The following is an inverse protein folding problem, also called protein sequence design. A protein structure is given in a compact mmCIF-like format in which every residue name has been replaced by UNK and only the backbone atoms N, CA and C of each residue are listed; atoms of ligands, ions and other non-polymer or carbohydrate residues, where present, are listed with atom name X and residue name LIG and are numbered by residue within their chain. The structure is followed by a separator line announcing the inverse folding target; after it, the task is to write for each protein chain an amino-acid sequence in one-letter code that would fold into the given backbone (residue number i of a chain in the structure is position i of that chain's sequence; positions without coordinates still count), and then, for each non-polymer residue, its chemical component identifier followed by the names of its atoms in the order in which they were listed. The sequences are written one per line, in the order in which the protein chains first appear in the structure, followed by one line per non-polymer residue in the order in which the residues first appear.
data_IF_489158977373
#
_entry.id   IF_489158977373
#
_cell.length_a   1.000
_cell.length_b   1.000
_cell.length_c   1.000
_cell.angle_alpha   90.00
_cell.angle_beta   90.00
_cell.angle_gamma   90.00
#
_symmetry.space_group_name_H-M   'P 1'
#
loop_
_entity.id
_entity.type
_entity.pdbx_description
1 polymer ?
#
# COMPACT_ATOMS: atom_id res chain seq x y z
N UNK A 1 3.27 -20.13 22.32
CA UNK A 1 1.95 -20.74 22.08
C UNK A 1 1.65 -20.80 20.49
N UNK A 2 1.75 -22.62 19.82
CA UNK A 2 2.23 -22.56 18.29
C UNK A 2 0.48 -22.79 17.99
N UNK A 3 0.19 -21.69 17.20
CA UNK A 3 -0.89 -21.63 16.41
C UNK A 3 -1.47 -22.73 15.21
N UNK A 4 -2.11 -22.97 15.36
CA UNK A 4 -2.77 -24.29 14.21
C UNK A 4 -3.10 -23.37 12.56
N UNK A 5 -2.49 -24.02 11.34
CA UNK A 5 -2.60 -23.57 10.18
C UNK A 5 -4.59 -22.64 10.19
N UNK A 6 -5.31 -23.36 10.47
CA UNK A 6 -6.77 -22.96 10.75
C UNK A 6 -6.60 -21.88 11.58
N UNK A 7 -5.60 -21.88 12.63
CA UNK A 7 -5.80 -20.68 13.27
C UNK A 7 -4.99 -19.56 12.48
N UNK A 8 -3.80 -19.88 12.27
CA UNK A 8 -3.28 -18.75 11.20
C UNK A 8 -3.97 -18.10 10.30
N UNK A 9 -4.89 -19.03 9.51
CA UNK A 9 -6.05 -18.71 8.45
C UNK A 9 -6.89 -17.72 9.08
N UNK A 10 -7.37 -17.70 10.41
CA UNK A 10 -8.55 -16.92 11.30
C UNK A 10 -7.86 -15.76 11.38
N UNK A 11 -6.63 -15.77 11.92
CA UNK A 11 -6.60 -14.35 12.31
C UNK A 11 -5.87 -13.84 10.65
N UNK A 12 -5.35 -14.32 9.75
CA UNK A 12 -5.67 -13.32 8.38
C UNK A 12 -6.87 -13.35 7.80
N UNK A 13 -8.09 -13.67 8.14
CA UNK A 13 -9.58 -12.93 8.24
C UNK A 13 -9.73 -11.63 8.76
N UNK A 14 -8.85 -10.84 9.34
CA UNK A 14 -8.68 -9.61 10.03
C UNK A 14 -9.88 -10.20 11.60
N UNK A 15 -10.50 -10.93 12.18
CA UNK A 15 -11.32 -10.83 12.40
C UNK A 15 -10.62 -11.76 14.29
N UNK A 16 -11.47 -11.63 15.44
CA UNK A 16 -10.77 -12.64 16.53
C UNK A 16 -10.80 -13.79 16.51
N UNK A 17 -9.68 -14.51 16.10
CA UNK A 17 -9.57 -16.24 16.10
C UNK A 17 -10.27 -16.60 17.10
N UNK A 18 -10.06 -16.22 18.81
CA UNK A 18 -11.10 -17.02 19.92
C UNK A 18 -12.28 -16.74 19.76
N UNK A 19 -12.99 -15.88 19.38
CA UNK A 19 -13.80 -15.99 18.75
C UNK A 19 -14.96 -17.04 17.90
N UNK A 20 -13.95 -17.26 16.64
CA UNK A 20 -13.53 -17.35 15.76
C UNK A 20 -14.34 -19.44 15.97
N UNK A 21 -12.65 -19.55 17.05
CA UNK A 21 -12.89 -20.98 17.45
C UNK A 21 -14.24 -21.38 18.78
N UNK A 22 -14.91 -20.53 18.72
CA UNK A 22 -16.28 -21.42 19.67
C UNK A 22 -17.27 -21.08 18.57
N UNK A 23 -17.09 -20.64 17.87
CA UNK A 23 -18.18 -21.15 16.36
C UNK A 23 -18.36 -21.92 15.64
N UNK A 24 -19.13 -22.87 15.44
CA UNK A 24 -19.48 -23.97 14.67
C UNK A 24 -18.67 -24.47 13.34
N UNK A 25 -18.42 -25.26 13.33
CA UNK A 25 -17.18 -25.36 12.24
C UNK A 25 -17.63 -24.75 10.62
N UNK A 26 -19.19 -24.82 10.01
CA UNK A 26 -19.20 -24.01 9.34
C UNK A 26 -18.97 -22.84 9.06
N UNK A 27 -18.56 -21.96 10.38
CA UNK A 27 -18.52 -20.67 10.19
C UNK A 27 -16.86 -20.36 10.39
N UNK A 28 -16.02 -21.23 11.05
CA UNK A 28 -15.16 -21.77 10.95
C UNK A 28 -14.60 -22.00 9.57
N UNK A 29 -14.68 -22.71 9.01
CA UNK A 29 -13.82 -22.76 7.50
C UNK A 29 -14.29 -21.54 6.61
N UNK A 30 -15.44 -20.78 6.99
CA UNK A 30 -16.00 -19.69 6.09
C UNK A 30 -14.88 -18.63 6.35
N UNK A 31 -14.31 -18.47 7.55
CA UNK A 31 -13.61 -17.60 8.22
C UNK A 31 -11.56 -17.94 7.25
N UNK A 32 -11.91 -19.52 7.65
CA UNK A 32 -10.47 -19.52 6.94
C UNK A 32 -11.03 -19.62 5.33
N UNK A 33 -11.40 -19.92 4.56
CA UNK A 33 -11.86 -19.53 3.41
C UNK A 33 -11.36 -18.05 3.11
N UNK A 34 -11.84 -17.24 3.81
CA UNK A 34 -11.37 -15.31 3.52
C UNK A 34 -9.63 -15.61 3.68
N UNK A 35 -9.29 -16.06 4.92
CA UNK A 35 -7.81 -16.00 5.47
C UNK A 35 -7.22 -16.41 4.50
N UNK A 36 -7.25 -18.00 3.79
CA UNK A 36 -6.38 -18.14 2.78
C UNK A 36 -6.69 -17.42 0.96
N UNK A 37 -7.77 -16.56 1.29
CA UNK A 37 -7.70 -15.62 -0.22
C UNK A 37 -6.42 -14.42 0.37
N UNK A 38 -6.72 -14.23 1.43
CA UNK A 38 -5.48 -12.99 2.14
C UNK A 38 -4.22 -13.57 1.88
N UNK A 39 -3.89 -14.58 2.23
CA UNK A 39 -3.03 -15.45 2.41
C UNK A 39 -2.29 -15.74 0.95
N UNK A 40 -3.20 -16.05 -0.08
CA UNK A 40 -2.52 -15.90 -1.76
C UNK A 40 -2.38 -14.13 -2.11
N UNK A 41 -3.16 -13.96 -1.39
CA UNK A 41 -2.76 -12.06 -1.94
C UNK A 41 -1.41 -11.80 -1.14
N UNK A 42 -1.08 -12.03 -0.20
CA UNK A 42 -0.27 -11.48 0.61
C UNK A 42 1.35 -12.36 -0.24
N UNK A 43 1.52 -13.71 -0.79
CA UNK A 43 1.77 -14.30 -1.78
C UNK A 43 1.91 -13.50 -2.96
N UNK A 44 1.59 -13.25 -3.81
CA UNK A 44 1.08 -12.15 -4.89
C UNK A 44 1.81 -11.12 -4.48
N UNK A 45 1.96 -10.20 -3.20
CA UNK A 45 2.43 -9.09 -3.17
C UNK A 45 3.50 -9.45 -2.91
N UNK A 46 4.37 -10.20 -1.90
CA UNK A 46 5.74 -11.17 -2.56
C UNK A 46 6.42 -10.84 -3.61
N UNK A 47 6.18 -12.19 -4.53
CA UNK A 47 5.95 -12.06 -6.11
C UNK A 47 6.39 -10.72 -6.66
N UNK A 48 5.83 -9.71 -6.77
CA UNK A 48 5.06 -8.91 -7.31
C UNK A 48 6.76 -7.70 -6.90
N UNK A 49 6.88 -7.64 -5.40
CA UNK A 49 7.45 -6.55 -4.69
C UNK A 49 9.10 -6.99 -5.04
N UNK A 50 9.45 -8.73 -4.50
CA UNK A 50 10.42 -9.21 -5.35
C UNK A 50 11.27 -8.60 -6.47
N UNK A 51 9.91 -9.13 -7.51
CA UNK A 51 10.66 -8.67 -8.72
C UNK A 51 10.86 -7.66 -9.62
N UNK A 52 9.78 -6.36 -8.85
CA UNK A 52 10.35 -5.25 -9.14
C UNK A 52 11.73 -4.93 -8.60
N UNK A 53 12.14 -5.25 -7.49
CA UNK A 53 13.37 -4.67 -6.42
C UNK A 53 14.13 -5.95 -7.05
N UNK A 54 14.47 -6.72 -7.38
CA UNK A 54 15.19 -7.45 -8.45
C UNK A 54 15.57 -7.18 -9.68
N UNK A 55 14.45 -6.50 -10.31
CA UNK A 55 14.46 -5.93 -11.65
C UNK A 55 15.24 -4.58 -11.37
N UNK A 56 14.60 -3.62 -10.75
CA UNK A 56 15.83 -2.26 -10.04
C UNK A 56 16.73 -2.45 -9.74
N UNK A 57 17.10 -3.25 -8.52
CA UNK A 57 18.44 -3.35 -8.49
C UNK A 57 19.51 -4.35 -9.04
N UNK A 58 19.37 -5.00 -9.92
CA UNK A 58 19.69 -6.08 -10.08
C UNK A 58 20.62 -7.32 -9.07
N UNK A 59 19.89 -7.19 -7.60
CA UNK A 59 20.54 -8.15 -6.77
C UNK A 59 19.45 -8.54 -6.09
N UNK A 60 19.73 -10.17 -5.86
CA UNK A 60 18.84 -11.30 -5.52
C UNK A 60 18.37 -10.68 -4.21
N UNK A 61 19.43 -10.22 -3.25
CA UNK A 61 19.56 -10.30 -1.99
C UNK A 61 18.55 -9.37 -1.60
N UNK A 62 18.80 -8.02 -1.75
CA UNK A 62 18.41 -6.60 -1.54
C UNK A 62 16.81 -6.88 -2.29
N UNK A 63 16.59 -7.70 -3.36
CA UNK A 63 15.50 -8.02 -3.94
C UNK A 63 14.40 -9.11 -2.97
N UNK A 64 14.94 -10.08 -2.53
CA UNK A 64 14.13 -10.49 -1.33
C UNK A 64 14.03 -9.83 -0.04
N UNK A 65 15.09 -8.90 0.58
CA UNK A 65 14.40 -8.26 1.62
C UNK A 65 13.45 -7.22 1.62
N UNK A 66 13.74 -6.47 0.33
CA UNK A 66 12.84 -4.93 0.17
C UNK A 66 11.29 -5.93 -0.12
N UNK A 67 11.51 -7.36 -0.78
CA UNK A 67 10.52 -8.12 -1.47
C UNK A 67 9.62 -8.09 -0.55
N UNK A 68 10.29 -8.64 0.73
CA UNK A 68 9.58 -9.27 2.30
C UNK A 68 8.73 -8.18 2.95
N UNK A 69 9.63 -7.17 2.80
CA UNK A 69 9.60 -5.86 3.73
C UNK A 69 7.83 -5.20 3.19
N UNK A 70 8.25 -4.64 2.08
CA UNK A 70 6.84 -4.48 1.28
C UNK A 70 5.61 -5.28 0.76
N UNK A 71 5.67 -6.57 1.02
CA UNK A 71 4.66 -7.01 0.94
C UNK A 71 3.73 -7.50 2.24
N UNK A 72 5.06 -7.73 3.69
CA UNK A 72 4.57 -7.58 4.91
C UNK A 72 3.79 -5.93 5.05
N UNK A 73 4.35 -5.45 4.70
CA UNK A 73 3.51 -3.83 4.92
C UNK A 73 2.44 -3.90 4.32
N UNK A 74 2.02 -3.80 2.55
CA UNK A 74 1.17 -3.97 2.05
C UNK A 74 -0.04 -5.23 2.81
N UNK A 75 0.37 -5.95 3.06
CA UNK A 75 -0.41 -7.05 4.08
C UNK A 75 -1.14 -6.67 5.17
N UNK A 76 -0.43 -6.24 5.73
CA UNK A 76 -1.03 -5.49 6.97
C UNK A 76 -1.60 -4.06 7.15
N UNK A 77 -1.59 -3.44 5.85
CA UNK A 77 -2.28 -2.11 5.70
C UNK A 77 -3.97 -2.68 5.23
N UNK A 78 -3.65 -4.21 4.20
CA UNK A 78 -4.39 -4.74 3.77
C UNK A 78 -5.83 -5.00 4.76
N UNK A 79 -5.42 -5.83 6.02
CA UNK A 79 -5.59 -6.40 7.11
C UNK A 79 -6.57 -5.42 7.70
N UNK A 80 -5.93 -4.18 7.98
CA UNK A 80 -6.46 -3.20 8.77
C UNK A 80 -7.10 -2.61 7.67
N UNK A 81 -7.72 -2.59 6.70
CA UNK A 81 -9.05 -2.45 5.90
C UNK A 81 -10.12 -3.06 5.87
N UNK A 82 -9.50 -4.58 5.94
CA UNK A 82 -10.26 -5.59 6.25
C UNK A 82 -11.77 -5.52 7.67
N UNK A 83 -10.29 -5.15 8.53
CA UNK A 83 -10.77 -5.04 10.25
C UNK A 83 -11.72 -4.10 10.15
N UNK A 84 -11.39 -2.71 9.53
CA UNK A 84 -12.45 -2.02 9.47
C UNK A 84 -13.46 -1.56 8.83
N UNK A 85 -13.49 -2.52 7.85
CA UNK A 85 -14.62 -2.64 7.17
C UNK A 85 -16.08 -3.51 7.66
N UNK A 86 -15.30 -4.34 8.56
CA UNK A 86 -16.13 -5.11 9.55
C UNK A 86 -17.19 -4.47 10.06
N UNK A 87 -18.64 -5.72 10.21
CA UNK A 87 -19.30 -4.37 10.60
C UNK A 87 -19.30 -4.39 12.22
N UNK A 88 -19.92 -3.12 12.39
CA UNK A 88 -20.15 -2.96 13.96
C UNK A 88 -21.37 -3.78 14.22
N UNK A 89 -20.81 -4.52 15.52
CA UNK A 89 -21.85 -4.84 16.38
C UNK A 89 -22.27 -3.98 17.50
N UNK A 90 -21.65 -2.82 17.79
CA UNK A 90 -22.68 -2.27 19.02
C UNK A 90 -23.49 -2.01 18.46
N UNK A 91 -24.53 -0.97 19.50
CA UNK A 91 -25.68 -0.24 19.46
C UNK A 91 -25.28 1.24 18.92
N UNK A 92 -25.53 2.22 17.91
CA UNK A 92 -25.15 3.48 17.58
C UNK A 92 -26.27 3.84 17.11
N UNK A 93 -26.18 5.58 17.17
CA UNK A 93 -27.09 5.89 16.11
C UNK A 93 -26.70 6.06 14.45
N UNK A 94 -27.82 5.70 13.52
CA UNK A 94 -27.60 5.41 12.40
C UNK A 94 -27.06 6.98 11.78
N UNK A 95 -25.68 7.23 11.10
CA UNK A 95 -25.53 7.77 10.17
C UNK A 95 -25.45 7.35 8.26
N UNK A 96 -26.49 7.57 8.18
CA UNK A 96 -26.34 6.85 6.43
C UNK A 96 -25.45 7.72 5.56
N UNK A 97 -24.98 8.75 5.47
CA UNK A 97 -24.13 9.72 4.56
C UNK A 97 -22.42 9.10 5.25
N UNK A 98 -22.43 9.62 6.08
CA UNK A 98 -21.05 9.18 7.17
C UNK A 98 -20.63 7.76 6.72
N UNK A 99 -21.11 6.89 6.73
CA UNK A 99 -21.17 5.18 6.92
C UNK A 99 -20.88 5.04 4.92
N UNK A 100 -22.09 5.19 4.09
CA UNK A 100 -21.51 4.67 2.65
C UNK A 100 -20.15 6.00 2.03
N UNK A 101 -19.77 7.02 2.56
CA UNK A 101 -18.15 7.99 2.10
C UNK A 101 -17.16 7.06 2.95
N UNK A 102 -17.65 6.88 3.93
CA UNK A 102 -16.10 5.99 4.78
C UNK A 102 -15.98 4.53 3.60
N UNK A 103 -17.37 3.73 4.08
CA UNK A 103 -16.95 2.44 2.71
C UNK A 103 -16.48 3.00 1.30
N UNK A 104 -16.99 3.85 0.91
CA UNK A 104 -16.50 4.25 -0.36
C UNK A 104 -15.04 4.52 -0.63
N UNK A 105 -14.32 5.60 0.37
CA UNK A 105 -13.00 5.59 0.61
C UNK A 105 -12.39 4.25 0.90
N UNK A 106 -12.45 3.32 1.90
CA UNK A 106 -12.16 2.01 2.01
C UNK A 106 -11.97 1.03 0.73
N UNK A 107 -12.83 1.08 -0.18
CA UNK A 107 -13.11 0.34 -1.15
C UNK A 107 -12.26 0.80 -1.82
N UNK A 108 -12.09 2.65 -2.24
CA UNK A 108 -11.32 3.18 -3.03
C UNK A 108 -9.64 2.86 -3.13
N UNK A 109 -9.29 2.47 -1.47
CA UNK A 109 -8.09 1.96 -1.33
C UNK A 109 -7.72 0.42 -1.54
N UNK A 110 -8.36 -0.16 -1.40
CA UNK A 110 -8.31 -1.63 -1.92
C UNK A 110 -8.10 -2.13 -3.17
N UNK A 111 -8.83 -1.03 -4.30
CA UNK A 111 -8.76 -1.23 -5.42
C UNK A 111 -7.25 -0.18 -6.20
N UNK A 112 -7.24 0.81 -5.18
CA UNK A 112 -5.76 1.36 -5.40
C UNK A 112 -4.68 0.16 -5.25
N UNK A 113 -4.70 0.13 -4.07
CA UNK A 113 -3.78 -1.28 -3.71
C UNK A 113 -3.41 -2.46 -4.60
N UNK A 114 -4.64 -2.71 -5.01
CA UNK A 114 -4.82 -4.41 -5.90
C UNK A 114 -4.24 -3.61 -7.30
N UNK A 115 -4.71 -2.51 -8.23
CA UNK A 115 -4.04 -1.91 -9.63
C UNK A 115 -2.43 -1.54 -9.00
N UNK A 116 -1.95 -1.22 -8.18
CA UNK A 116 -0.62 -1.33 -7.81
C UNK A 116 0.29 -2.88 -7.44
N UNK A 117 0.13 -2.93 -6.78
CA UNK A 117 0.43 -4.92 -7.08
C UNK A 117 0.12 -5.60 -8.19
N UNK A 118 -0.93 -5.23 -9.20
CA UNK A 118 -1.12 -6.01 -10.39
C UNK A 118 0.24 -5.82 -11.34
N UNK A 119 0.39 -4.17 -11.34
CA UNK A 119 1.45 -4.02 -12.67
C UNK A 119 2.77 -5.08 -12.68
N UNK A 120 3.33 -5.09 -11.08
CA UNK A 120 4.29 -5.79 -11.51
C UNK A 120 4.26 -7.58 -12.14
N UNK A 121 2.83 -7.98 -11.34
CA UNK A 121 2.40 -9.39 -11.28
C UNK A 121 2.51 -9.91 -13.23
N UNK A 122 1.17 -8.69 -13.93
CA UNK A 122 1.49 -8.73 -14.68
C UNK A 122 2.80 -9.07 -15.80
N UNK A 123 3.58 -7.81 -15.51
CA UNK A 123 4.87 -7.89 -16.36
C UNK A 123 5.78 -9.33 -15.96
N UNK A 124 5.49 -10.30 -14.34
CA UNK A 124 6.02 -11.29 -14.88
C UNK A 124 5.44 -12.27 -15.57
N UNK A 125 3.72 -12.65 -15.22
CA UNK A 125 3.11 -13.28 -16.36
C UNK A 125 3.83 -13.30 -17.90
N UNK A 126 3.43 -12.06 -18.18
CA UNK A 126 3.93 -11.37 -19.49
C UNK A 126 5.02 -11.46 -20.05
N UNK A 127 6.24 -11.50 -19.45
CA UNK A 127 7.29 -11.44 -19.83
C UNK A 127 8.04 -11.61 -20.88
N UNK A 128 7.51 -13.11 -21.14
CA UNK A 128 8.06 -13.42 -22.74
C UNK A 128 7.76 -12.34 -23.97
N UNK A 129 6.56 -12.27 -23.58
CA UNK A 129 5.84 -11.00 -24.49
C UNK A 129 6.94 -9.64 -24.78
N UNK A 130 7.18 -9.05 -23.71
CA UNK A 130 8.05 -7.80 -23.28
C UNK A 130 9.16 -8.34 -23.63
N UNK A 131 9.85 -9.24 -23.67
CA UNK A 131 11.30 -9.52 -23.89
C UNK A 131 11.82 -9.02 -25.24
N UNK A 132 11.48 -9.13 -26.18
CA UNK A 132 11.81 -9.50 -27.94
C UNK A 132 11.85 -7.60 -27.96
N UNK A 133 10.52 -6.94 -27.62
CA UNK A 133 10.56 -5.82 -27.67
C UNK A 133 11.59 -4.67 -26.77
N UNK A 134 12.03 -5.45 -25.73
CA UNK A 134 13.19 -4.99 -24.49
C UNK A 134 14.65 -5.11 -25.66
N UNK A 135 14.71 -5.99 -26.57
CA UNK A 135 15.66 -6.15 -27.18
C UNK A 135 16.01 -5.64 -28.12
N UNK A 136 14.42 -5.03 -29.02
CA UNK A 136 14.52 -4.11 -29.72
C UNK A 136 15.06 -2.49 -29.72
N UNK A 137 14.23 -2.14 -28.07
CA UNK A 137 14.59 -0.96 -27.59
C UNK A 137 15.99 -0.75 -27.10
N UNK A 138 16.95 -2.35 -26.67
CA UNK A 138 18.63 -1.98 -26.34
C UNK A 138 19.23 -1.73 -27.97
N UNK A 139 18.81 -2.58 -28.82
CA UNK A 139 19.51 -2.03 -30.37
C UNK A 139 19.41 -0.75 -31.13
N UNK A 140 17.98 -0.37 -30.35
CA UNK A 140 17.61 1.24 -30.96
C UNK A 140 18.37 2.25 -30.27
N UNK A 141 18.56 1.93 -28.48
CA UNK A 141 19.29 3.02 -27.75
C UNK A 141 20.94 3.08 -28.37
N UNK A 142 21.15 1.86 -28.04
CA UNK A 142 22.74 1.86 -28.83
C UNK A 142 22.90 2.27 -29.73
N UNK A 143 22.29 1.86 -31.47
CA UNK A 143 22.60 2.56 -32.42
C UNK A 143 22.42 3.83 -32.12
N UNK A 144 21.40 4.62 -31.38
CA UNK A 144 21.28 6.40 -31.69
C UNK A 144 22.68 6.79 -30.30
N UNK A 145 23.12 6.40 -29.46
CA UNK A 145 24.51 6.48 -28.71
C UNK A 145 25.69 6.74 -29.78
N UNK A 146 25.53 5.50 -29.93
CA UNK A 146 26.57 5.57 -31.53
C UNK A 146 27.04 6.41 -32.13
N UNK A 147 25.42 6.70 -32.90
CA UNK A 147 25.91 8.10 -33.96
C UNK A 147 25.96 9.02 -33.51
N UNK A 148 26.00 9.38 -32.19
CA UNK A 148 25.70 11.01 -31.57
C UNK A 148 26.82 10.60 -31.40
N UNK A 149 27.76 9.76 -31.05
CA UNK A 149 28.92 9.90 -30.24
C UNK A 149 29.94 9.85 -31.97
N UNK A 150 29.81 9.03 -32.79
CA UNK A 150 30.18 9.17 -34.12
C UNK A 150 30.37 10.38 -34.47
N UNK A 151 29.30 11.01 -34.24
CA UNK A 151 29.16 12.49 -34.97
C UNK A 151 30.18 13.55 -34.57
N UNK A 152 29.87 13.55 -32.65
CA UNK A 152 30.77 14.09 -32.21
C UNK A 152 32.15 14.15 -32.16
N UNK A 153 32.75 12.71 -32.39
CA UNK A 153 34.00 12.19 -32.57
C UNK A 153 34.67 13.13 -34.23
N UNK A 154 33.55 12.71 -35.29
CA UNK A 154 34.15 12.98 -36.53
C UNK A 154 34.35 14.64 -36.76
N UNK A 155 33.50 15.19 -35.86
CA UNK A 155 33.48 16.37 -36.18
C UNK A 155 34.79 17.20 -35.41
N UNK A 156 35.57 16.60 -34.44
CA UNK A 156 36.80 16.64 -33.76
C UNK A 156 38.20 15.86 -34.68
N UNK A 157 37.87 15.03 -35.25
CA UNK A 157 38.54 14.45 -36.06
C UNK A 157 38.80 15.29 -37.63
N UNK A 158 37.77 15.69 -37.99
CA UNK A 158 37.53 16.55 -39.38
C UNK A 158 38.58 17.81 -39.07
N UNK A 159 38.49 18.72 -37.77
CA UNK A 159 39.33 19.71 -37.27
C UNK A 159 40.36 19.61 -37.34
N UNK A 160 40.85 18.36 -36.66
CA UNK A 160 42.68 18.00 -36.84
C UNK A 160 43.31 17.78 -38.35
N UNK A 161 42.08 17.40 -38.93
CA UNK A 161 42.42 16.71 -40.58
C UNK A 161 42.57 17.59 -41.36
N UNK A 162 41.92 19.07 -41.04
CA UNK A 162 42.40 20.37 -41.41
C UNK A 162 43.49 20.78 -40.97
N UNK A 163 43.40 21.20 -39.88
CA UNK A 163 45.29 21.28 -39.71
C UNK A 163 46.41 20.41 -40.12
N UNK A 164 46.04 19.63 -40.09
CA UNK A 164 47.03 18.27 -40.90
C UNK A 164 47.20 18.99 -42.32
N UNK A 165 46.12 19.46 -43.31
CA UNK A 165 46.10 19.81 -44.62
C UNK A 165 46.81 21.52 -44.92
N UNK A 166 46.55 22.14 -43.81
CA UNK A 166 47.25 23.29 -43.67
C UNK A 166 48.97 23.16 -43.43
N UNK A 167 48.96 22.39 -42.90
CA UNK A 167 50.51 22.12 -42.61
C UNK A 167 51.19 21.69 -43.63
N UNK A 168 50.49 20.61 -44.31
CA UNK A 168 50.95 19.91 -45.40
C UNK A 168 51.37 20.72 -47.18
N UNK A 169 50.67 22.32 -47.44
CA UNK A 169 51.21 22.97 -47.80
C UNK A 169 52.12 24.10 -47.94
N UNK A 170 52.74 23.80 -46.33
CA UNK A 170 53.83 24.63 -46.16
C UNK A 170 54.63 23.85 -45.81
N UNK A 171 56.02 22.81 -46.00
CA UNK A 171 56.39 21.73 -46.08
C UNK A 171 58.17 22.32 -45.48
N UNK A 172 57.91 22.75 -44.26
CA UNK A 172 59.09 23.51 -43.21
C UNK A 172 58.88 21.96 -42.66
N UNK A 173 60.22 21.81 -41.59
CA UNK A 173 60.46 20.83 -40.52
C UNK A 173 59.60 21.12 -39.68
N UNK A 174 59.36 21.85 -39.07
CA UNK A 174 58.49 22.70 -37.70
C UNK A 174 57.14 21.53 -37.87
N UNK A 175 56.39 21.62 -39.42
CA UNK A 175 55.41 20.99 -40.19
C UNK A 175 55.21 19.74 -39.75
N UNK A 176 56.65 18.78 -40.26
CA UNK A 176 56.56 17.38 -40.05
C UNK A 176 56.14 17.09 -38.35
N UNK A 177 56.76 17.72 -37.63
CA UNK A 177 56.45 17.11 -36.53
C UNK A 177 55.08 17.41 -35.91
N UNK A 178 54.31 18.54 -35.85
CA UNK A 178 53.37 18.98 -36.04
C UNK A 178 52.41 18.15 -36.60
N UNK A 179 52.19 17.54 -37.75
CA UNK A 179 51.53 16.34 -38.97
C UNK A 179 51.66 15.16 -38.01
N UNK A 180 53.33 14.90 -36.87
CA UNK A 180 52.82 13.60 -36.49
C UNK A 180 52.09 13.66 -35.01
N UNK A 181 52.11 14.89 -34.40
CA UNK A 181 51.10 15.29 -33.62
C UNK A 181 49.75 14.95 -33.55
N UNK A 182 49.00 15.09 -34.64
CA UNK A 182 48.07 15.66 -35.07
C UNK A 182 47.63 14.51 -35.20
N UNK A 183 48.29 13.46 -35.96
CA UNK A 183 48.13 12.00 -36.52
C UNK A 183 47.75 11.18 -34.86
N UNK A 184 48.69 11.22 -34.07
CA UNK A 184 48.81 10.13 -32.39
C UNK A 184 47.18 10.83 -31.51
N UNK A 185 46.64 12.21 -32.31
CA UNK A 185 45.71 12.63 -31.42
C UNK A 185 44.58 11.94 -32.21
N UNK A 186 44.19 12.03 -33.54
CA UNK A 186 43.44 11.21 -34.39
C UNK A 186 43.45 9.87 -33.84
N UNK A 187 44.37 8.90 -33.52
CA UNK A 187 44.71 7.70 -32.97
C UNK A 187 43.74 7.51 -31.46
N UNK A 188 44.03 8.27 -31.01
CA UNK A 188 43.83 8.70 -29.47
C UNK A 188 42.34 8.91 -29.53
N UNK A 189 41.75 9.75 -30.25
CA UNK A 189 40.27 9.95 -29.93
C UNK A 189 39.27 8.87 -30.70
N UNK A 190 39.83 8.33 -31.83
CA UNK A 190 39.21 7.32 -32.08
C UNK A 190 39.38 5.83 -31.10
N UNK A 191 40.70 6.19 -30.56
CA UNK A 191 40.32 4.67 -29.54
C UNK A 191 39.28 4.77 -28.32
N UNK A 192 39.58 6.02 -28.00
CA UNK A 192 38.48 6.83 -26.81
C UNK A 192 37.41 6.65 -27.45
N UNK A 193 36.84 7.25 -28.69
CA UNK A 193 35.21 6.93 -29.34
C UNK A 193 34.87 5.48 -29.11
N UNK A 194 36.01 3.97 -29.47
CA UNK A 194 35.57 2.86 -28.96
C UNK A 194 35.59 2.45 -27.70
N UNK A 195 36.13 2.68 -26.74
CA UNK A 195 35.99 2.98 -25.74
C UNK A 195 34.94 2.82 -25.10
N UNK A 196 34.20 3.87 -25.63
CA UNK A 196 32.85 4.85 -24.99
C UNK A 196 32.11 4.07 -25.25
N UNK A 197 31.94 3.82 -26.62
CA UNK A 197 30.45 2.86 -27.24
C UNK A 197 30.95 1.18 -26.62
N UNK A 198 32.04 0.47 -26.25
CA UNK A 198 31.92 -0.51 -25.60
C UNK A 198 31.55 -0.18 -24.27
N UNK A 199 31.51 0.50 -23.20
CA UNK A 199 31.42 0.69 -22.02
C UNK A 199 30.13 0.59 -21.98
N UNK A 200 29.35 1.82 -23.10
CA UNK A 200 27.75 1.84 -22.87
C UNK A 200 26.97 1.00 -23.47
N UNK A 201 27.59 -0.59 -24.62
CA UNK A 201 27.24 -1.37 -25.01
C UNK A 201 26.84 -2.42 -23.41
N UNK A 202 28.09 -2.70 -22.74
CA UNK A 202 28.07 -3.25 -21.67
C UNK A 202 26.91 -2.54 -20.54
N UNK A 203 26.76 -1.14 -20.05
CA UNK A 203 25.51 -0.77 -19.25
C UNK A 203 24.25 -0.97 -19.78
N UNK A 204 23.80 -0.82 -21.06
CA UNK A 204 22.88 -1.69 -21.88
C UNK A 204 22.85 -2.85 -21.87
N UNK A 205 23.49 -3.54 -22.02
CA UNK A 205 23.49 -4.89 -21.85
C UNK A 205 23.02 -5.68 -20.40
N UNK A 206 23.64 -4.78 -19.04
CA UNK A 206 23.37 -5.03 -17.91
C UNK A 206 22.20 -4.60 -17.26
N UNK A 207 21.54 -3.40 -18.24
CA UNK A 207 20.40 -3.17 -17.62
C UNK A 207 19.08 -3.83 -17.40
N UNK A 208 18.39 -3.93 -17.16
CA UNK A 208 17.09 -5.00 -17.24
C UNK A 208 15.90 -3.76 -17.70
N UNK A 209 15.80 -2.91 -17.63
CA UNK A 209 15.08 -1.63 -17.97
C UNK A 209 13.44 -1.88 -17.89
N UNK A 210 13.26 -1.97 -16.19
CA UNK A 210 11.88 -2.09 -15.64
C UNK A 210 11.02 -1.42 -15.96
N UNK A 211 11.40 -0.44 -15.94
CA UNK A 211 10.43 1.00 -16.14
C UNK A 211 9.52 1.37 -17.73
N UNK A 212 10.67 0.91 -18.43
CA UNK A 212 10.14 0.56 -19.81
C UNK A 212 9.34 -0.84 -20.13
N UNK A 213 9.91 -1.61 -19.59
CA UNK A 213 9.18 -2.87 -19.73
C UNK A 213 7.87 -2.60 -19.33
N UNK A 214 7.39 -2.23 -17.83
CA UNK A 214 6.06 -1.84 -17.72
C UNK A 214 5.58 -0.56 -19.03
N UNK A 215 5.88 0.12 -19.08
CA UNK A 215 5.37 0.87 -20.54
C UNK A 215 4.93 0.13 -21.91
N UNK A 216 5.69 -0.36 -21.97
CA UNK A 216 5.57 -1.53 -23.55
C UNK A 216 4.62 -2.55 -23.07
N UNK A 217 4.62 -2.94 -21.66
CA UNK A 217 3.55 -3.80 -21.40
C UNK A 217 1.94 -3.35 -21.65
N UNK A 218 2.50 -2.14 -20.94
CA UNK A 218 0.82 -1.30 -21.73
C UNK A 218 0.42 -0.82 -22.34
N UNK A 219 1.36 -0.34 -23.23
CA UNK A 219 1.15 0.33 -24.67
C UNK A 219 1.06 -0.88 -25.93
N UNK A 220 1.30 -1.79 -25.72
CA UNK A 220 1.22 -3.01 -26.62
C UNK A 220 0.65 -4.27 -26.50
N UNK A 221 0.00 -3.90 -25.13
CA UNK A 221 -0.65 -5.15 -24.82
C UNK A 221 -2.14 -5.00 -23.86
N UNK A 222 -2.82 -4.59 -24.81
CA UNK A 222 -4.06 -3.65 -23.47
C UNK A 222 -4.63 -5.06 -22.73
N UNK A 223 -4.69 -6.16 -23.58
CA UNK A 223 -5.26 -7.41 -22.53
C UNK A 223 -4.70 -7.36 -21.55
N UNK A 224 -3.72 -6.77 -21.14
CA UNK A 224 -3.36 -6.57 -19.63
C UNK A 224 -4.25 -5.97 -18.47
N UNK A 225 -5.03 -5.03 -18.92
CA UNK A 225 -6.38 -4.54 -18.09
C UNK A 225 -7.07 -5.29 -17.72
N UNK A 226 -7.41 -6.97 -18.79
CA UNK A 226 -8.24 -8.00 -18.27
C UNK A 226 -7.16 -8.43 -16.63
N UNK A 227 -6.29 -8.55 -17.02
CA UNK A 227 -5.27 -8.73 -15.75
C UNK A 227 -5.66 -8.75 -14.34
N UNK A 228 -5.14 -7.06 -14.90
CA UNK A 228 -5.64 -6.05 -13.86
C UNK A 228 -7.27 -6.23 -12.85
N UNK A 229 -7.60 -6.13 -13.66
CA UNK A 229 -9.38 -6.62 -13.51
C UNK A 229 -9.62 -7.96 -12.71
N UNK A 230 -8.89 -9.12 -13.40
CA UNK A 230 -8.80 -10.19 -12.38
C UNK A 230 -8.01 -10.19 -11.01
N UNK A 231 -7.08 -9.49 -10.88
CA UNK A 231 -6.34 -9.04 -9.34
C UNK A 231 -7.05 -8.26 -8.52
N UNK A 232 -7.47 -7.03 -9.07
CA UNK A 232 -9.20 -6.57 -8.47
C UNK A 232 -9.59 -6.95 -7.80
N UNK A 233 -10.73 -7.90 -8.96
CA UNK A 233 -11.57 -9.13 -8.27
C UNK A 233 -10.81 -9.64 -6.99
N UNK A 234 -9.66 -10.41 -7.62
CA UNK A 234 -9.07 -11.24 -5.92
C UNK A 234 -8.86 -10.62 -4.95
N UNK A 235 -8.59 -9.13 -4.56
CA UNK A 235 -7.88 -8.00 -3.67
C UNK A 235 -9.53 -7.69 -3.33
N UNK A 236 -10.76 -7.75 -3.51
CA UNK A 236 -11.72 -7.33 -3.49
C UNK A 236 -13.04 -9.30 -2.65
N UNK A 237 -12.43 -9.94 -2.99
CA UNK A 237 -13.01 -10.75 -2.78
C UNK A 237 -13.20 -11.23 -1.59
N UNK A 238 -12.54 -11.41 -0.63
CA UNK A 238 -12.52 -10.92 0.81
C UNK A 238 -13.53 -10.36 1.65
N UNK A 239 -13.85 -9.26 1.19
CA UNK A 239 -14.48 -7.87 1.09
C UNK A 239 -16.03 -8.84 0.98
N UNK A 240 -16.08 -9.19 -0.18
CA UNK A 240 -17.65 -9.52 -0.75
C UNK A 240 -17.59 -10.66 0.04
N UNK A 241 -16.98 -11.92 0.09
CA UNK A 241 -17.32 -12.84 1.01
C UNK A 241 -17.76 -12.40 2.53
N UNK A 242 -16.70 -11.42 2.97
CA UNK A 242 -17.35 -10.99 4.84
C UNK A 242 -19.06 -10.31 3.93
N UNK A 243 -19.37 -9.67 3.06
CA UNK A 243 -20.57 -8.97 2.84
C UNK A 243 -21.72 -9.80 3.01
N UNK A 244 -21.80 -11.13 2.76
CA UNK A 244 -22.19 -12.20 2.33
C UNK A 244 -22.86 -12.75 4.02
N UNK A 245 -21.71 -12.29 4.38
CA UNK A 245 -22.11 -13.17 6.32
C UNK A 245 -23.03 -12.12 6.74
N UNK A 246 -23.89 -13.01 7.38
CA UNK A 246 -25.64 -12.20 7.67
C UNK A 246 -25.51 -11.74 9.19
N UNK A 247 -25.67 -10.91 9.88
CA UNK A 247 -25.54 -9.84 11.13
C UNK A 247 -25.74 -10.75 11.91
N UNK A 248 -26.59 -11.60 12.24
CA UNK A 248 -27.26 -12.95 12.90
C UNK A 248 -26.55 -14.11 12.89
N UNK A 249 -24.96 -14.24 12.21
CA UNK A 249 -24.54 -15.32 12.33
C UNK A 249 -23.91 -14.97 13.51
N UNK A 250 -23.36 -16.56 14.05
CA UNK A 250 -22.56 -16.87 15.33
C UNK A 250 -22.00 -16.09 15.65
N UNK A 251 -20.44 -15.84 14.81
CA UNK A 251 -19.22 -14.95 15.10
C UNK A 251 -19.94 -13.82 15.74
N UNK A 252 -21.07 -12.68 14.62
CA UNK A 252 -20.92 -11.52 15.05
C UNK A 252 -22.17 -11.13 16.71
N UNK A 253 -22.80 -12.22 16.70
CA UNK A 253 -23.34 -12.40 18.15
C UNK A 253 -22.16 -12.50 19.21
N UNK A 254 -21.68 -13.57 19.03
CA UNK A 254 -20.66 -13.89 20.09
C UNK A 254 -20.01 -12.65 20.06
N UNK A 255 -19.49 -12.26 19.48
CA UNK A 255 -18.54 -11.11 19.15
C UNK A 255 -19.38 -9.31 19.70
N UNK A 256 -20.72 -9.30 19.50
CA UNK A 256 -21.47 -8.28 20.68
C UNK A 256 -21.41 -8.68 21.76
N UNK A 257 -22.13 -9.87 22.13
CA UNK A 257 -21.53 -10.25 23.71
C UNK A 257 -20.00 -9.99 23.95
N UNK A 258 -19.37 -10.29 23.70
CA UNK A 258 -18.05 -10.16 24.37
C UNK A 258 -17.83 -8.07 24.37
N UNK A 259 -17.76 -7.74 23.20
CA UNK A 259 -18.26 -6.07 22.90
C UNK A 259 -18.77 -5.14 24.26
N UNK A 260 -19.89 -5.82 24.05
CA UNK A 260 -20.35 -5.28 25.38
C UNK A 260 -20.27 -5.50 26.41
N UNK A 261 -19.74 -6.69 26.93
CA UNK A 261 -19.28 -6.45 28.50
C UNK A 261 -18.31 -6.01 28.14
N UNK A 262 -17.49 -6.11 27.57
CA UNK A 262 -15.88 -5.24 27.80
C UNK A 262 -15.96 -3.44 28.13
N UNK A 263 -16.86 -3.16 27.11
CA UNK A 263 -18.16 -1.51 27.27
C UNK A 263 -18.77 -1.45 28.48
N UNK A 264 -19.50 -2.34 29.27
CA UNK A 264 -20.28 -2.30 30.14
C UNK A 264 -19.31 -2.21 31.45
N UNK A 265 -18.55 -3.34 31.57
CA UNK A 265 -17.60 -3.37 32.62
C UNK A 265 -16.65 -2.08 32.95
N UNK A 266 -15.97 -1.96 32.11
CA UNK A 266 -15.18 -0.87 31.79
C UNK A 266 -16.11 0.71 32.30
N UNK A 267 -17.15 0.54 31.91
CA UNK A 267 -17.99 1.98 31.92
C UNK A 267 -18.16 1.77 33.88
N UNK A 268 -19.02 0.62 34.04
CA UNK A 268 -19.14 0.05 35.75
C UNK A 268 -18.16 0.53 36.42
N UNK A 269 -16.71 0.56 36.18
CA UNK A 269 -15.23 0.32 37.09
C UNK A 269 -15.27 2.17 36.98
N UNK A 270 -15.56 2.94 35.78
CA UNK A 270 -15.52 4.33 35.64
C UNK A 270 -16.30 4.78 36.76
N UNK A 271 -17.56 4.58 36.73
CA UNK A 271 -18.80 4.88 37.72
C UNK A 271 -18.17 4.72 39.07
N UNK A 272 -17.74 3.68 39.28
CA UNK A 272 -16.77 3.72 40.97
C UNK A 272 -15.60 4.85 40.95
N UNK A 273 -14.81 4.68 40.20
CA UNK A 273 -13.88 5.56 40.21
C UNK A 273 -14.23 6.98 40.49
N UNK A 274 -15.37 7.32 39.57
CA UNK A 274 -15.63 8.78 39.55
C UNK A 274 -16.25 8.92 40.88
N UNK A 275 -17.43 8.06 41.15
CA UNK A 275 -17.93 8.05 42.71
C UNK A 275 -17.09 8.30 43.78
N UNK A 276 -15.78 7.47 43.47
CA UNK A 276 -14.48 7.43 44.78
C UNK A 276 -14.23 8.70 44.38
N UNK A 277 -13.51 9.28 43.56
CA UNK A 277 -12.78 10.52 43.57
C UNK A 277 -13.35 11.71 44.29
N UNK A 278 -14.81 11.86 43.66
CA UNK A 278 -15.67 13.00 44.35
C UNK A 278 -15.98 12.42 45.97
N UNK A 279 -15.71 11.36 46.62
CA UNK A 279 -16.10 11.41 47.79
C UNK A 279 -15.95 12.32 48.68
N UNK A 280 -14.21 12.74 48.63
CA UNK A 280 -14.16 13.51 49.90
C UNK A 280 -15.07 15.24 49.31
N UNK A 281 -15.35 15.45 48.22
CA UNK A 281 -16.55 16.45 48.41
C UNK A 281 -18.04 16.18 48.64
N UNK A 282 -18.20 15.09 48.67
CA UNK A 282 -19.27 14.66 49.36
C UNK A 282 -19.83 14.96 51.09
N UNK A 283 -18.19 14.75 51.70
CA UNK A 283 -18.41 15.00 53.41
C UNK A 283 -18.76 16.76 53.50
N UNK A 284 -17.99 17.50 52.52
CA UNK A 284 -18.80 18.77 52.38
C UNK A 284 -19.47 19.29 52.48
N UNK A 285 -20.72 18.49 51.52
CA UNK A 285 -21.74 18.60 51.25
C UNK A 285 -22.94 18.26 51.69
N UNK A 286 -22.80 17.81 53.63
CA UNK A 286 -23.97 17.50 54.28
C UNK A 286 -24.26 15.99 54.17
N UNK A 287 -23.32 15.18 53.39
CA UNK A 287 -23.47 13.47 53.46
C UNK A 287 -24.12 13.42 51.83
N UNK A 288 -24.67 14.44 51.15
CA UNK A 288 -25.25 14.36 49.40
C UNK A 288 -24.20 13.33 48.58
N UNK A 289 -24.47 11.96 48.14
CA UNK A 289 -23.91 11.30 47.70
C UNK A 289 -23.96 12.23 45.86
N UNK A 290 -22.37 12.65 45.39
CA UNK A 290 -22.72 13.00 44.05
C UNK A 290 -22.65 11.42 42.78
N UNK A 291 -23.94 11.67 42.74
CA UNK A 291 -24.22 10.60 41.49
C UNK A 291 -23.97 10.97 40.21
N UNK A 292 -23.05 10.25 39.78
CA UNK A 292 -23.22 9.98 37.78
C UNK A 292 -24.62 10.09 37.20
N UNK A 293 -24.93 11.17 37.03
CA UNK A 293 -26.05 11.97 36.51
C UNK A 293 -25.93 11.60 34.67
N UNK A 294 -26.91 10.78 34.13
CA UNK A 294 -26.89 10.31 32.55
C UNK A 294 -28.04 10.68 31.94
N UNK A 295 -27.96 11.30 30.96
CA UNK A 295 -29.29 11.81 30.54
C UNK A 295 -29.94 11.01 28.98
N UNK A 296 -29.02 9.82 29.19
CA UNK A 296 -29.40 8.53 28.14
C UNK A 296 -30.09 7.15 28.79
N UNK A 297 -31.05 6.37 28.13
CA UNK A 297 -31.45 5.50 28.81
C UNK A 297 -30.78 4.36 28.77
N UNK A 298 -29.49 4.08 27.91
CA UNK A 298 -28.31 3.55 27.32
C UNK A 298 -27.53 3.36 27.55
N UNK A 299 -26.68 4.27 28.76
CA UNK A 299 -25.55 4.20 28.63
C UNK A 299 -24.41 3.15 29.20
N UNK A 300 -23.52 3.10 28.60
CA UNK A 300 -22.96 4.07 27.85
C UNK A 300 -23.13 4.13 26.31
N UNK A 301 -23.54 3.40 25.78
CA UNK A 301 -24.59 3.27 24.39
C UNK A 301 -24.98 4.54 23.90
N UNK A 302 -25.90 5.37 24.54
CA UNK A 302 -26.17 6.64 24.30
C UNK A 302 -26.89 6.44 23.25
N UNK A 303 -27.79 5.63 23.00
CA UNK A 303 -28.67 5.44 21.30
C UNK A 303 -30.19 6.06 21.83
N UNK A 304 -30.54 5.99 23.05
CA UNK A 304 -31.72 6.20 24.00
C UNK A 304 -31.81 7.36 25.11
N UNK A 305 -32.37 8.98 24.46
CA UNK A 305 -32.30 10.13 25.86
C UNK A 305 -33.38 9.35 26.67
N UNK A 306 -32.93 9.83 27.53
CA UNK A 306 -34.42 9.75 28.69
C UNK A 306 -35.55 11.13 28.32
N UNK A 307 -36.45 10.79 28.22
CA UNK A 307 -37.66 11.55 28.12
C UNK A 307 -37.34 12.82 29.23
N UNK A 308 -37.40 13.86 29.20
CA UNK A 308 -36.81 15.28 29.60
C UNK A 308 -38.34 15.34 30.25
N UNK A 309 -38.94 15.24 31.38
CA UNK A 309 -39.54 16.60 31.77
C UNK A 309 -39.40 17.98 31.41
N UNK A 310 -40.29 18.73 30.76
CA UNK A 310 -39.98 19.72 30.65
C UNK A 310 -39.30 20.43 31.58
N UNK A 311 -38.11 21.23 31.09
CA UNK A 311 -37.47 22.05 32.09
C UNK A 311 -38.37 23.17 33.01
N UNK A 312 -38.27 22.82 34.09
CA UNK A 312 -39.12 23.88 35.03
C UNK A 312 -39.14 25.26 34.51
N UNK A 313 -40.33 25.69 34.42
CA UNK A 313 -41.13 27.48 33.62
C UNK A 313 -40.06 28.12 34.35
N UNK A 314 -39.16 29.20 33.72
CA UNK A 314 -38.72 30.19 34.24
C UNK A 314 -39.29 30.41 35.07
N UNK A 315 -40.27 30.91 35.58
CA UNK A 315 -41.25 31.08 36.64
C UNK A 315 -41.24 30.19 38.08
N UNK A 316 -40.57 28.69 37.80
CA UNK A 316 -41.08 28.08 38.68
C UNK A 316 -39.09 28.50 39.56
N UNK A 317 -38.18 28.69 38.56
CA UNK A 317 -37.03 29.39 38.93
C UNK A 317 -37.17 30.44 39.87
N UNK A 318 -37.70 31.31 39.25
CA UNK A 318 -37.71 32.68 40.04
C UNK A 318 -38.88 32.82 41.16
N UNK A 319 -39.60 31.82 41.15
CA UNK A 319 -40.71 31.58 42.33
C UNK A 319 -39.71 31.05 43.65
N UNK A 320 -39.09 30.01 43.12
CA UNK A 320 -37.50 29.38 44.29
C UNK A 320 -36.46 30.73 44.78
N UNK A 321 -35.74 30.92 43.54
CA UNK A 321 -34.95 31.79 43.93
C UNK A 321 -35.76 33.30 44.92
N UNK A 322 -36.63 33.84 44.79
CA UNK A 322 -37.31 34.83 45.32
C UNK A 322 -38.13 34.39 46.26
N UNK A 323 -39.11 33.51 46.52
CA UNK A 323 -39.74 32.86 47.42
C UNK A 323 -39.47 31.88 48.54
N UNK A 324 -38.57 31.27 48.31
CA UNK A 324 -38.23 30.03 49.08
C UNK A 324 -37.20 30.64 50.02
#
# INVERSE_FOLDING_TARGET
MRLTLNEYLWVLSGDDYRIIRKCKKSVQHTFAGIGAVVAVIALLCFIGSYYTFYKVFSSVILGIMLGVFFAWMITNIYLLILYTLSKDVLPHKPSTGGRLFSKGIRLGFVIFIAVIVAKPIELVVLYQKVLPEIAAYKAEKLAKYTALTDEHYQAEIVKYEIEIKKALNNPDSIYIDQIQYYKKLIAYRLSERDRLIAEMEKKISRSKFYIKSLQILNSEFPATWVATIIVVALFLLPFILKSFIPENNEYYILNKGVQMKIVTDHFSAFKKEYSYALSPLTEFNGGNYFAFSEPYIDPPFNTIRKSESPAESESSLKNFLYHG
#
